data_IF_767814993256
#
_entry.id   IF_767814993256
#
_cell.length_a   1.000
_cell.length_b   1.000
_cell.length_c   1.000
_cell.angle_alpha   90.00
_cell.angle_beta   90.00
_cell.angle_gamma   90.00
#
_symmetry.space_group_name_H-M   'P 1'
#
loop_
_entity.id
_entity.type
_entity.pdbx_description
1 polymer ?
#
# COMPACT_ATOMS: atom_id res chain seq x y z
N UNK A 1 6.79 22.43 -0.96
CA UNK A 1 5.44 22.72 -0.49
C UNK A 1 4.15 21.98 -0.67
N UNK A 2 4.25 21.38 -2.01
CA UNK A 2 3.09 20.35 -2.16
C UNK A 2 4.12 19.34 -2.40
N UNK A 3 3.07 18.23 -2.20
CA UNK A 3 3.27 17.06 -2.30
C UNK A 3 4.16 16.31 -3.75
N UNK A 4 5.04 15.24 -3.63
CA UNK A 4 5.35 14.62 -5.30
C UNK A 4 3.63 14.11 -5.10
N UNK A 5 4.39 13.41 -6.97
CA UNK A 5 3.36 12.48 -7.19
C UNK A 5 3.76 11.32 -6.03
N UNK A 6 4.72 10.66 -5.86
CA UNK A 6 5.65 9.64 -5.03
C UNK A 6 4.79 9.70 -3.62
N UNK A 7 4.60 10.77 -2.95
CA UNK A 7 4.31 10.83 -2.21
C UNK A 7 2.97 11.02 -1.84
N UNK A 8 2.42 11.30 -2.78
CA UNK A 8 0.60 11.49 -3.05
C UNK A 8 0.16 10.03 -2.69
N UNK A 9 0.57 9.33 -3.70
CA UNK A 9 0.60 7.79 -4.08
C UNK A 9 0.22 7.01 -2.35
N UNK A 10 1.75 7.02 -2.16
CA UNK A 10 1.86 6.05 -0.63
C UNK A 10 0.76 6.75 0.33
N UNK A 11 0.64 8.44 0.49
CA UNK A 11 -0.37 8.47 1.47
C UNK A 11 -1.80 7.72 0.86
N UNK A 12 -2.07 8.10 -0.15
CA UNK A 12 -3.21 7.44 -0.76
C UNK A 12 -3.88 5.96 -0.18
N UNK A 13 -2.30 4.96 -0.86
CA UNK A 13 -2.01 3.96 -0.25
C UNK A 13 -2.39 3.77 1.29
N UNK A 14 -1.62 4.54 1.91
CA UNK A 14 -1.71 4.27 3.68
C UNK A 14 -3.18 4.45 3.63
N UNK A 15 -3.70 5.43 3.68
CA UNK A 15 -5.08 5.62 4.24
C UNK A 15 -6.46 4.94 3.50
N UNK A 16 -5.93 4.11 2.42
CA UNK A 16 -6.84 3.14 1.83
C UNK A 16 -6.70 2.05 2.87
N UNK A 17 -5.60 1.59 3.15
CA UNK A 17 -5.34 0.32 3.71
C UNK A 17 -5.53 0.25 5.56
N UNK A 18 -5.70 1.87 6.01
CA UNK A 18 -5.95 2.07 7.70
C UNK A 18 -7.51 2.40 7.53
N UNK A 19 -8.64 2.31 5.96
CA UNK A 19 -9.64 2.74 6.18
C UNK A 19 -10.70 1.18 5.95
N UNK A 20 -10.02 0.08 5.59
CA UNK A 20 -10.69 -1.46 5.00
C UNK A 20 -11.53 -0.99 4.51
N UNK A 21 -11.94 -2.40 3.85
CA UNK A 21 -13.30 -2.38 3.32
C UNK A 21 -13.29 -2.07 1.47
N UNK A 22 -12.03 -1.64 1.59
CA UNK A 22 -12.14 -1.02 -0.12
C UNK A 22 -10.50 -1.88 -0.91
N UNK A 23 -10.49 -2.88 -0.84
CA UNK A 23 -9.04 -3.45 -1.45
C UNK A 23 -9.51 -3.22 -3.21
N UNK A 24 -10.05 -3.17 -3.75
CA UNK A 24 -10.35 -2.72 -5.14
C UNK A 24 -9.25 -1.61 -5.34
N UNK A 25 -9.79 -0.34 -4.94
CA UNK A 25 -9.33 0.54 -4.71
C UNK A 25 -7.87 0.30 -3.88
N UNK A 26 -7.34 -0.17 -3.20
CA UNK A 26 -5.92 -0.24 -2.75
C UNK A 26 -5.25 -1.15 -3.40
N UNK A 27 -5.90 -2.36 -4.01
CA UNK A 27 -4.87 -2.87 -5.54
C UNK A 27 -4.83 -1.72 -6.08
N UNK A 28 -5.86 -0.91 -6.91
CA UNK A 28 -5.44 0.51 -7.89
C UNK A 28 -4.02 1.25 -7.33
N UNK A 29 -4.42 1.27 -5.86
CA UNK A 29 -3.16 2.30 -5.82
C UNK A 29 -1.81 1.59 -5.41
N UNK A 30 -2.04 0.33 -5.23
CA UNK A 30 -0.36 -0.74 -5.18
C UNK A 30 -0.16 -0.03 -6.57
N UNK A 31 -0.93 -0.10 -7.83
CA UNK A 31 -0.25 -0.06 -9.19
C UNK A 31 -0.05 1.33 -9.14
N UNK A 32 -0.22 2.49 -8.54
CA UNK A 32 -0.01 3.59 -8.88
C UNK A 32 1.28 3.59 -8.53
N UNK A 33 1.06 3.35 -6.88
CA UNK A 33 2.80 3.25 -6.50
C UNK A 33 3.64 2.99 -7.12
N UNK A 34 3.73 1.58 -7.68
CA UNK A 34 4.61 1.27 -8.82
C UNK A 34 4.77 1.48 -9.61
N UNK A 35 3.79 2.82 -10.19
CA UNK A 35 4.11 3.10 -11.55
C UNK A 35 4.91 4.64 -11.15
N UNK A 36 4.98 5.33 -9.84
CA UNK A 36 4.84 6.36 -9.60
C UNK A 36 6.65 6.03 -8.61
N UNK A 37 7.32 4.94 -8.63
CA UNK A 37 8.91 4.46 -8.07
C UNK A 37 8.23 3.99 -6.84
N UNK A 38 7.69 3.78 -6.30
CA UNK A 38 7.57 3.48 -5.03
C UNK A 38 7.19 1.82 -4.92
N UNK A 39 8.20 1.30 -4.87
CA UNK A 39 8.28 -0.30 -4.79
C UNK A 39 7.45 -1.07 -4.11
N UNK A 40 7.38 -2.83 -3.79
CA UNK A 40 6.53 -3.18 -2.92
C UNK A 40 7.21 -2.71 -1.55
N UNK A 41 8.72 -3.51 -1.61
CA UNK A 41 9.37 -2.78 -0.25
C UNK A 41 8.92 -1.29 0.64
N UNK A 42 8.85 0.13 -0.59
CA UNK A 42 8.17 1.32 0.48
C UNK A 42 6.73 1.11 0.85
N UNK A 43 6.24 -0.01 0.01
CA UNK A 43 4.77 -0.22 0.67
C UNK A 43 4.36 -1.02 2.00
N UNK A 44 5.37 -1.76 1.90
CA UNK A 44 5.56 -2.62 3.23
C UNK A 44 6.28 -2.06 4.54
N UNK A 45 6.84 -1.25 4.09
CA UNK A 45 7.21 -0.35 5.26
C UNK A 45 6.20 0.47 5.58
N UNK A 46 5.35 1.43 5.21
CA UNK A 46 4.41 1.91 5.24
C UNK A 46 3.06 1.18 5.95
N UNK A 47 3.20 0.26 5.56
CA UNK A 47 2.35 -1.23 6.56
C UNK A 47 3.19 -1.55 7.62
N UNK A 48 3.97 -1.45 7.30
CA UNK A 48 5.06 -1.99 9.10
C UNK A 48 4.31 -0.47 9.92
N UNK A 49 4.61 0.71 9.62
CA UNK A 49 4.83 1.74 10.49
C UNK A 49 2.65 2.08 10.64
N UNK A 50 1.97 1.59 9.96
CA UNK A 50 0.32 1.81 10.39
C UNK A 50 0.11 0.09 11.35
N UNK A 51 0.41 -0.41 10.62
CA UNK A 51 -0.22 -1.67 12.18
C UNK A 51 0.22 -1.30 13.35
N UNK A 52 0.26 -0.65 14.21
CA UNK A 52 0.14 -0.21 15.72
C UNK A 52 -1.13 0.35 15.72
N UNK A 53 -1.60 1.19 14.67
CA UNK A 53 -3.25 1.98 14.48
C UNK A 53 -3.87 1.60 14.16
N UNK A 54 -3.39 0.17 12.74
CA UNK A 54 -4.47 -0.33 12.51
C UNK A 54 -4.96 -1.49 12.71
N UNK A 55 -4.23 -2.45 13.02
CA UNK A 55 -4.59 -3.52 13.81
C UNK A 55 -4.12 -4.55 12.76
N UNK A 56 -4.02 -5.97 12.80
CA UNK A 56 -3.67 -6.99 12.26
C UNK A 56 -4.61 -7.30 10.55
N UNK A 57 -5.71 -7.12 11.37
CA UNK A 57 -6.78 -7.59 10.21
C UNK A 57 -6.74 -6.79 8.92
N UNK A 58 -6.65 -5.29 9.28
CA UNK A 58 -6.72 -4.70 7.92
C UNK A 58 -5.30 -4.26 7.01
N UNK A 59 -4.21 -4.72 7.97
CA UNK A 59 -2.33 -4.63 7.63
C UNK A 59 -2.84 -5.92 6.76
N UNK A 60 -3.11 -6.90 7.22
CA UNK A 60 -3.05 -8.21 6.86
C UNK A 60 -4.21 -8.23 5.02
N UNK A 61 -5.11 -7.54 5.39
CA UNK A 61 -5.90 -7.08 4.10
C UNK A 61 -5.09 -6.90 2.68
N UNK A 62 -4.42 -5.65 3.06
CA UNK A 62 -3.61 -4.39 2.59
C UNK A 62 -2.54 -5.16 2.13
N UNK A 63 -1.59 -6.17 2.81
CA UNK A 63 -0.77 -6.62 2.29
C UNK A 63 -1.02 -7.87 1.52
N UNK A 64 -2.46 -8.43 1.14
CA UNK A 64 -2.83 -9.49 0.61
C UNK A 64 -3.32 -8.87 -0.95
N UNK A 65 -3.65 -7.41 -0.69
CA UNK A 65 -3.37 -6.37 -2.18
C UNK A 65 -2.48 -5.96 -3.01
N UNK A 66 -0.87 -6.08 -1.69
CA UNK A 66 -0.06 -5.59 -2.85
C UNK A 66 0.70 -7.01 -3.12
N UNK A 67 0.48 -8.17 -2.33
CA UNK A 67 1.20 -9.19 -3.13
C UNK A 67 0.09 -9.56 -4.26
N UNK A 68 -1.06 -9.37 -4.36
CA UNK A 68 -1.68 -9.75 -5.53
C UNK A 68 -1.43 -8.93 -6.80
N UNK A 69 -1.27 -7.29 -6.62
CA UNK A 69 -0.41 -6.75 -7.43
C UNK A 69 0.85 -6.70 -8.30
N UNK A 70 1.83 -7.07 -6.86
CA UNK A 70 3.25 -7.03 -6.79
C UNK A 70 3.77 -7.78 -6.41
N UNK A 71 3.52 -9.47 -7.02
CA UNK A 71 4.06 -10.28 -6.45
C UNK A 71 5.16 -11.10 -6.41
N UNK A 72 5.35 -11.82 -5.45
CA UNK A 72 6.69 -12.04 -5.17
C UNK A 72 7.24 -12.91 -6.76
N UNK A 73 8.90 -12.72 -6.87
CA UNK A 73 8.86 -13.61 -8.15
C UNK A 73 9.81 -15.14 -7.41
N UNK A 74 9.34 -15.70 -8.37
CA UNK A 74 10.02 -17.24 -8.00
C UNK A 74 11.35 -17.44 -8.30
N UNK A 75 12.00 -17.41 -7.37
CA UNK A 75 13.46 -17.91 -7.69
C UNK A 75 13.77 -18.99 -8.89
#
# INVERSE_FOLDING_TARGET
>A
KFLTIPERELLTFAILASQGGCEPQVKAHVGGNAAAGNGKETLLAALTVCLPYIGFPRTLNALGCVDDVLPEKQA
#
